data_IF_494449573672
#
_entry.id   IF_494449573672
#
_cell.length_a   1.000
_cell.length_b   1.000
_cell.length_c   1.000
_cell.angle_alpha   90.00
_cell.angle_beta   90.00
_cell.angle_gamma   90.00
#
_symmetry.space_group_name_H-M   'P 1'
#
loop_
_entity.id
_entity.type
_entity.pdbx_description
1 polymer ?
#
# COMPACT_ATOMS: atom_id res chain seq x y z
N UNK A 1 -6.62 -2.07 18.34
CA UNK A 1 -6.17 -0.62 18.82
C UNK A 1 -6.15 -0.14 17.77
N UNK A 2 -6.12 -0.20 16.59
CA UNK A 2 -6.21 0.53 15.03
C UNK A 2 -7.50 1.46 15.06
N UNK A 3 -8.95 0.98 15.19
CA UNK A 3 -10.21 1.35 14.92
C UNK A 3 -10.35 2.17 16.48
N UNK A 4 -9.57 1.86 17.65
CA UNK A 4 -9.51 3.19 18.37
C UNK A 4 -10.30 4.20 18.28
N UNK A 5 -9.31 5.05 17.34
CA UNK A 5 -9.25 6.46 16.98
C UNK A 5 -10.35 7.13 16.11
N UNK A 6 -10.63 6.13 15.27
CA UNK A 6 -11.69 6.33 14.42
C UNK A 6 -13.16 6.13 15.26
N UNK A 7 -13.17 5.19 16.13
CA UNK A 7 -14.38 5.45 17.29
C UNK A 7 -14.57 6.23 17.87
N UNK A 8 -13.27 6.99 18.66
CA UNK A 8 -13.17 7.86 19.52
C UNK A 8 -13.88 9.23 18.64
N UNK A 9 -13.25 9.64 17.43
CA UNK A 9 -14.00 11.16 16.77
C UNK A 9 -15.43 10.86 16.37
N UNK A 10 -15.91 9.69 15.64
CA UNK A 10 -17.00 9.70 15.56
C UNK A 10 -18.14 9.90 17.42
N UNK A 11 -17.63 9.06 18.27
CA UNK A 11 -18.39 9.24 19.86
C UNK A 11 -18.27 10.59 19.73
N UNK A 12 -16.65 11.54 19.67
CA UNK A 12 -16.99 12.76 20.09
C UNK A 12 -18.23 13.84 19.60
N UNK A 13 -18.15 13.54 17.96
CA UNK A 13 -18.90 14.10 17.20
C UNK A 13 -20.30 13.69 17.76
N UNK A 14 -20.55 12.46 17.90
CA UNK A 14 -22.25 12.47 17.98
C UNK A 14 -22.44 13.12 19.59
N UNK A 15 -21.14 13.21 20.37
CA UNK A 15 -21.34 13.91 21.55
C UNK A 15 -21.27 15.17 21.31
N UNK A 16 -20.55 15.82 20.85
CA UNK A 16 -20.84 17.41 20.44
C UNK A 16 -22.23 17.53 19.90
N UNK A 17 -22.89 17.16 19.02
CA UNK A 17 -24.10 17.30 18.42
C UNK A 17 -24.86 17.27 19.11
N UNK A 18 -25.18 16.36 20.25
CA UNK A 18 -25.90 16.06 21.58
C UNK A 18 -26.14 17.30 22.13
N UNK A 19 -24.71 17.20 22.28
CA UNK A 19 -24.82 18.94 23.47
C UNK A 19 -24.86 20.00 22.70
N UNK A 20 -24.87 20.29 21.34
CA UNK A 20 -25.13 21.42 20.75
C UNK A 20 -27.23 20.93 20.37
N UNK A 21 -27.25 20.28 20.16
CA UNK A 21 -29.04 19.41 20.05
C UNK A 21 -29.78 20.05 21.14
N UNK A 22 -29.36 19.87 22.77
CA UNK A 22 -29.56 19.80 24.24
C UNK A 22 -29.35 21.37 24.81
N UNK A 23 -28.01 21.99 23.99
CA UNK A 23 -27.63 23.78 24.67
C UNK A 23 -29.06 25.05 24.34
N UNK A 24 -29.25 25.65 25.22
CA UNK A 24 -30.66 26.44 24.83
C UNK A 24 -29.84 27.29 24.16
N UNK A 25 -30.69 28.54 23.41
CA UNK A 25 -29.89 29.67 23.03
C UNK A 25 -29.26 30.55 23.36
N UNK A 26 -29.06 30.86 25.17
CA UNK A 26 -28.64 32.03 25.43
C UNK A 26 -26.52 30.91 25.83
N UNK A 27 -26.57 30.13 25.37
CA UNK A 27 -25.43 29.48 25.49
C UNK A 27 -24.74 29.42 24.45
N UNK A 28 -25.51 29.79 23.26
CA UNK A 28 -25.10 29.34 21.43
C UNK A 28 -24.58 31.19 21.50
N UNK A 29 -24.43 32.45 22.28
CA UNK A 29 -24.45 33.40 21.75
C UNK A 29 -24.97 33.80 20.86
N UNK A 30 -26.15 33.25 20.78
CA UNK A 30 -27.35 33.98 19.77
C UNK A 30 -26.76 33.49 18.05
N UNK A 31 -26.09 32.53 17.97
CA UNK A 31 -25.70 31.83 16.99
C UNK A 31 -26.38 30.82 16.54
N UNK A 32 -27.05 30.10 15.41
CA UNK A 32 -27.97 29.29 14.97
C UNK A 32 -27.36 27.61 14.87
N UNK A 33 -28.25 26.89 15.73
CA UNK A 33 -27.51 25.96 15.86
C UNK A 33 -27.06 24.88 14.70
N UNK A 34 -27.76 25.57 13.66
CA UNK A 34 -26.76 24.80 12.53
C UNK A 34 -25.49 25.13 12.30
N UNK A 35 -25.40 26.30 12.39
CA UNK A 35 -23.37 26.80 12.43
C UNK A 35 -22.54 25.81 13.02
N UNK A 36 -22.96 25.50 14.24
CA UNK A 36 -22.24 25.13 15.57
C UNK A 36 -21.98 23.37 14.57
N UNK A 37 -23.13 22.89 14.52
CA UNK A 37 -23.18 21.55 13.99
C UNK A 37 -22.21 21.46 12.91
N UNK A 38 -22.69 22.16 11.69
CA UNK A 38 -21.41 22.69 10.54
C UNK A 38 -20.28 22.31 10.86
N UNK A 39 -19.49 23.34 12.17
CA UNK A 39 -18.21 23.63 12.30
C UNK A 39 -17.28 22.48 13.44
N UNK A 40 -18.41 21.57 14.10
CA UNK A 40 -18.13 19.67 14.56
C UNK A 40 -17.89 18.97 12.91
N UNK A 41 -18.92 18.89 12.42
CA UNK A 41 -18.67 18.34 11.18
C UNK A 41 -17.44 18.71 10.04
N UNK A 42 -17.51 20.18 9.63
CA UNK A 42 -16.22 20.47 8.78
C UNK A 42 -14.61 20.30 9.47
N UNK A 43 -14.43 20.12 10.64
CA UNK A 43 -13.26 19.82 10.96
C UNK A 43 -12.58 18.52 10.95
N UNK A 44 -13.23 17.66 10.72
CA UNK A 44 -12.36 16.19 10.94
C UNK A 44 -12.36 15.75 9.32
N UNK A 45 -13.64 16.78 8.33
CA UNK A 45 -13.49 16.42 7.31
C UNK A 45 -12.23 17.28 6.54
N UNK A 46 -11.72 18.35 6.97
CA UNK A 46 -11.07 19.41 6.57
C UNK A 46 -9.79 19.14 6.79
N UNK A 47 -9.35 18.31 7.99
CA UNK A 47 -8.29 17.43 9.09
C UNK A 47 -7.84 16.39 7.83
N UNK A 48 -8.94 15.64 7.92
CA UNK A 48 -8.24 14.61 6.48
C UNK A 48 -8.30 15.03 4.95
N UNK A 49 -8.83 15.89 4.69
CA UNK A 49 -8.56 16.85 3.34
C UNK A 49 -6.73 17.12 3.86
N UNK A 50 -6.54 17.98 4.80
CA UNK A 50 -5.11 18.35 4.51
C UNK A 50 -3.96 17.54 4.60
N UNK A 51 -4.69 16.30 5.61
CA UNK A 51 -3.78 15.26 5.51
C UNK A 51 -3.35 14.83 4.57
N UNK A 52 -4.82 14.38 3.62
CA UNK A 52 -4.05 13.95 2.33
C UNK A 52 -3.58 14.45 1.28
N UNK A 53 -3.73 16.18 1.48
CA UNK A 53 -3.24 16.64 0.33
C UNK A 53 -1.46 16.72 0.57
N UNK A 54 -1.12 16.76 1.48
CA UNK A 54 -0.01 17.06 2.50
C UNK A 54 0.96 15.50 2.25
N UNK A 55 0.16 14.67 2.44
CA UNK A 55 0.39 13.17 2.46
C UNK A 55 0.98 13.04 0.47
N UNK A 56 -0.10 13.29 0.01
CA UNK A 56 0.22 13.75 -1.82
C UNK A 56 1.26 14.36 -2.19
N UNK A 57 1.73 15.54 -1.42
CA UNK A 57 3.12 16.38 -2.04
C UNK A 57 4.21 15.88 -1.42
N UNK A 58 4.01 15.43 0.17
CA UNK A 58 5.17 14.63 0.31
C UNK A 58 5.55 12.86 -0.37
N UNK A 59 5.08 12.21 -0.99
CA UNK A 59 4.51 11.36 -1.44
C UNK A 59 5.19 11.71 -2.97
N UNK A 60 5.01 12.79 -3.60
CA UNK A 60 5.48 13.03 -4.92
C UNK A 60 6.92 13.65 -4.63
N UNK A 61 7.56 13.79 -3.51
CA UNK A 61 9.17 14.48 -3.48
C UNK A 61 10.07 13.06 -3.15
N UNK A 62 9.43 11.60 -2.72
CA UNK A 62 10.15 11.04 -1.98
C UNK A 62 10.30 9.73 -2.85
N UNK A 63 11.51 8.95 -3.40
CA UNK A 63 12.00 8.34 -4.57
C UNK A 63 11.19 6.85 -3.82
N UNK A 64 10.12 6.25 -4.09
CA UNK A 64 9.65 5.12 -3.46
C UNK A 64 10.64 4.37 -3.15
N UNK A 65 11.03 4.44 -2.33
CA UNK A 65 11.65 2.99 -0.80
C UNK A 65 10.68 2.99 0.23
N UNK A 66 10.01 1.80 -0.63
CA UNK A 66 9.72 0.43 0.32
C UNK A 66 8.78 0.79 1.52
N UNK A 67 7.63 -0.20 1.22
CA UNK A 67 6.23 -0.18 2.07
C UNK A 67 5.57 0.20 2.66
N UNK A 68 4.40 -0.24 1.67
CA UNK A 68 2.81 0.00 2.13
C UNK A 68 1.98 0.01 1.01
N UNK A 69 1.73 -0.96 0.47
CA UNK A 69 0.12 -1.26 0.20
C UNK A 69 -0.44 -0.17 -0.34
N UNK A 70 -0.24 0.00 -2.21
CA UNK A 70 -1.73 -0.41 -3.26
C UNK A 70 -0.48 0.19 -4.15
N UNK A 71 -1.06 -0.50 -4.81
CA UNK A 71 -0.03 -1.23 -6.16
C UNK A 71 -1.08 -1.06 -7.26
N UNK A 72 -1.90 -0.16 -7.81
CA UNK A 72 -2.46 -0.32 -9.21
C UNK A 72 -1.31 -0.05 -10.18
N UNK A 73 -0.52 -0.14 -10.89
CA UNK A 73 0.45 0.16 -11.83
C UNK A 73 1.45 -1.05 -12.27
N UNK A 74 2.13 -1.37 -13.34
CA UNK A 74 2.85 -1.93 -13.69
C UNK A 74 3.91 -2.27 -12.95
N UNK A 75 4.15 -2.97 -12.19
CA UNK A 75 5.08 -3.38 -11.07
C UNK A 75 6.27 -3.93 -11.92
N UNK A 76 7.42 -3.00 -12.17
CA UNK A 76 9.10 -3.77 -12.55
C UNK A 76 8.94 -4.00 -10.91
N UNK A 77 8.22 -5.61 -10.51
CA UNK A 77 8.77 -6.28 -9.51
C UNK A 77 10.18 -7.00 -10.00
N UNK A 78 10.38 -7.91 -9.14
CA UNK A 78 11.38 -9.29 -9.45
C UNK A 78 11.12 -9.64 -10.95
N UNK A 79 11.85 -9.13 -11.84
CA UNK A 79 11.76 -10.16 -12.89
C UNK A 79 11.91 -11.55 -12.73
N UNK A 80 10.71 -11.95 -13.48
CA UNK A 80 10.38 -13.48 -13.17
C UNK A 80 11.81 -14.09 -13.58
N UNK A 81 11.66 -15.39 -13.28
CA UNK A 81 13.18 -16.29 -13.36
C UNK A 81 13.29 -17.34 -14.75
N UNK A 82 12.56 -16.80 -15.55
CA UNK A 82 11.90 -17.01 -16.63
C UNK A 82 12.71 -16.24 -18.14
N UNK A 83 12.49 -14.81 -17.40
CA UNK A 83 13.29 -13.48 -18.47
C UNK A 83 15.04 -12.89 -17.79
N UNK A 84 15.11 -13.52 -16.78
CA UNK A 84 16.46 -13.63 -16.57
C UNK A 84 17.58 -13.95 -17.14
N UNK A 85 18.44 -13.21 -17.95
CA UNK A 85 19.38 -13.66 -18.81
C UNK A 85 20.20 -14.50 -18.44
N UNK A 86 20.83 -14.55 -16.89
CA UNK A 86 21.76 -15.21 -16.71
C UNK A 86 20.91 -17.23 -15.92
N UNK A 87 19.87 -16.75 -15.73
CA UNK A 87 19.67 -17.72 -15.47
C UNK A 87 19.49 -18.76 -16.73
N UNK A 88 19.15 -18.28 -18.04
CA UNK A 88 18.92 -18.99 -19.19
C UNK A 88 20.43 -19.62 -20.03
N UNK A 89 20.88 -18.55 -19.54
CA UNK A 89 22.20 -19.50 -19.64
C UNK A 89 23.33 -20.28 -19.14
N UNK A 90 22.96 -20.56 -17.55
CA UNK A 90 23.03 -21.58 -16.83
C UNK A 90 22.56 -22.97 -17.20
N UNK A 91 21.18 -22.81 -17.62
CA UNK A 91 20.33 -23.85 -18.22
C UNK A 91 20.61 -24.55 -19.25
N UNK A 92 21.33 -23.47 -20.22
CA UNK A 92 21.99 -24.42 -21.56
C UNK A 92 23.23 -25.23 -21.42
N UNK A 93 23.88 -24.03 -20.85
CA UNK A 93 25.55 -24.68 -20.16
C UNK A 93 25.51 -26.12 -19.22
N UNK A 94 23.95 -26.48 -18.58
CA UNK A 94 24.10 -28.05 -17.84
C UNK A 94 23.15 -28.62 -19.01
N UNK A 95 22.38 -28.31 -19.88
CA UNK A 95 21.77 -28.89 -21.11
C UNK A 95 23.13 -29.66 -22.26
N UNK A 96 24.26 -28.86 -22.48
CA UNK A 96 25.09 -28.87 -23.09
C UNK A 96 26.27 -30.02 -22.60
N UNK A 97 26.42 -29.94 -21.08
CA UNK A 97 27.15 -31.00 -20.47
C UNK A 97 26.43 -32.12 -20.32
N UNK A 98 25.04 -32.37 -19.87
CA UNK A 98 24.47 -33.67 -19.76
C UNK A 98 24.38 -34.00 -21.54
N UNK A 99 24.20 -33.59 -22.34
CA UNK A 99 24.47 -34.07 -23.91
C UNK A 99 25.86 -34.58 -24.17
N UNK A 100 26.79 -34.07 -23.45
CA UNK A 100 28.63 -34.72 -23.85
C UNK A 100 28.94 -35.77 -22.80
N UNK A 101 27.87 -36.13 -22.11
CA UNK A 101 28.34 -37.48 -21.46
C UNK A 101 27.59 -38.76 -22.04
N UNK A 102 26.82 -38.45 -22.70
CA UNK A 102 26.24 -39.55 -23.71
C UNK A 102 26.55 -40.06 -24.86
N UNK A 103 27.57 -39.50 -25.23
CA UNK A 103 28.22 -39.13 -26.80
C UNK A 103 29.55 -40.32 -26.36
N UNK A 104 29.60 -40.96 -25.45
CA UNK A 104 31.22 -42.02 -25.23
C UNK A 104 30.70 -43.07 -25.40
N UNK A 105 31.51 -42.84 -26.80
CA UNK A 105 31.69 -44.42 -27.85
C UNK A 105 31.84 -45.79 -26.87
N UNK A 106 30.40 -46.52 -26.51
CA UNK A 106 31.40 -47.80 -25.68
C UNK A 106 31.92 -48.70 -26.65
N UNK A 107 33.58 -48.66 -26.07
CA UNK A 107 34.61 -49.32 -26.76
C UNK A 107 34.27 -50.81 -26.44
N UNK A 108 33.75 -51.53 -27.07
CA UNK A 108 33.66 -53.00 -27.03
C UNK A 108 35.07 -53.82 -27.00
N UNK A 109 35.35 -54.50 -26.44
CA UNK A 109 36.75 -54.88 -26.13
C UNK A 109 36.75 -56.17 -27.44
N UNK A 110 36.90 -56.10 -28.82
CA UNK A 110 36.89 -57.59 -29.71
C UNK A 110 38.58 -58.13 -29.03
N UNK A 111 38.06 -59.42 -28.32
CA UNK A 111 39.26 -60.57 -27.88
C UNK A 111 40.12 -60.70 -29.31
N UNK A 112 41.29 -61.11 -29.40
CA UNK A 112 41.73 -61.92 -30.36
C UNK A 112 42.84 -62.84 -28.88
#
# INVERSE_FOLDING_TARGET
MRNLGYLLLIGLVVYCVIDIVRSEDDERLGVHPALWVLLVVLIPILGSIVWLAVSRTRRAGRPATAGGRTSSGPSRGPVAPDDDPEFLWRLEQERRRAQQGDDAPEDKPTAG
#
